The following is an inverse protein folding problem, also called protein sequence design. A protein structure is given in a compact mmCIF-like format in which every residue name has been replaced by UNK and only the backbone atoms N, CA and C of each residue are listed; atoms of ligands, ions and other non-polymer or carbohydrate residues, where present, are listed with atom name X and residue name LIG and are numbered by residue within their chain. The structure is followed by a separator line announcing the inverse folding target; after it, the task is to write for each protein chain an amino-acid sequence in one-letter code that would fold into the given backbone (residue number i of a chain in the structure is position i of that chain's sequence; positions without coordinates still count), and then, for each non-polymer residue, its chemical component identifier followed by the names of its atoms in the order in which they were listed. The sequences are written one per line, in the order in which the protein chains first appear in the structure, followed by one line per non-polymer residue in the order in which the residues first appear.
data_IF_599930955458
#
_entry.id   IF_599930955458
#
_cell.length_a   1.000
_cell.length_b   1.000
_cell.length_c   1.000
_cell.angle_alpha   90.00
_cell.angle_beta   90.00
_cell.angle_gamma   90.00
#
_symmetry.space_group_name_H-M   'P 1'
#
loop_
_entity.id
_entity.type
_entity.pdbx_description
1 polymer ?
#
# COMPACT_ATOMS: atom_id res chain seq x y z
N UNK A 1 5.19 48.47 -12.94
CA UNK A 1 5.29 49.05 -11.91
C UNK A 1 3.30 48.85 -11.38
N UNK A 2 3.05 47.95 -10.74
CA UNK A 2 1.82 48.37 -9.90
C UNK A 2 1.89 47.73 -8.27
N UNK A 3 2.37 48.44 -7.60
CA UNK A 3 2.14 47.77 -5.81
C UNK A 3 0.88 47.27 -5.42
N UNK A 4 0.28 46.00 -5.43
CA UNK A 4 -0.92 45.27 -4.49
C UNK A 4 -0.68 45.88 -3.05
N UNK A 5 -1.27 46.42 -1.93
CA UNK A 5 -1.58 47.14 -1.05
C UNK A 5 -2.23 45.95 -0.37
N UNK A 6 -1.13 45.73 1.11
CA UNK A 6 -1.84 44.83 2.03
C UNK A 6 -2.20 45.35 3.29
N UNK A 7 -3.48 45.58 2.92
CA UNK A 7 -4.48 46.25 4.51
C UNK A 7 -5.99 45.73 3.93
N UNK A 8 -6.19 44.78 4.79
CA UNK A 8 -7.92 44.52 5.12
C UNK A 8 -8.09 42.70 5.13
N UNK A 9 -7.57 42.10 5.98
CA UNK A 9 -8.20 41.19 6.62
C UNK A 9 -7.87 40.71 8.22
N UNK A 10 -8.68 42.12 8.83
CA UNK A 10 -9.59 41.97 10.24
C UNK A 10 -10.72 41.75 10.25
N UNK A 11 -11.33 40.40 10.69
CA UNK A 11 -12.71 41.04 11.43
C UNK A 11 -13.27 39.04 11.54
N UNK A 12 -13.96 38.78 12.95
CA UNK A 12 -14.08 37.79 13.82
C UNK A 12 -13.54 36.78 14.33
N UNK A 13 -13.08 36.87 15.75
CA UNK A 13 -12.78 36.21 16.44
C UNK A 13 -14.06 36.76 17.39
N UNK A 14 -15.20 36.45 17.50
CA UNK A 14 -16.25 36.55 18.64
C UNK A 14 -16.24 36.03 20.05
N UNK A 15 -15.56 37.14 20.99
CA UNK A 15 -16.18 36.58 22.76
C UNK A 15 -17.12 36.23 22.91
N UNK A 16 -16.99 34.27 23.42
CA UNK A 16 -18.16 34.16 24.35
C UNK A 16 -17.17 33.81 25.58
N UNK A 17 -17.18 34.98 26.57
CA UNK A 17 -17.12 34.89 27.78
C UNK A 17 -18.44 35.04 28.71
N UNK A 18 -18.84 33.83 28.69
CA UNK A 18 -20.24 33.85 29.89
C UNK A 18 -19.13 33.62 31.15
N UNK A 19 -19.84 34.12 32.09
CA UNK A 19 -19.02 34.29 33.47
C UNK A 19 -20.51 33.82 34.12
N UNK A 20 -20.24 32.37 34.50
CA UNK A 20 -20.51 31.68 35.97
C UNK A 20 -19.67 32.43 36.72
N UNK A 21 -20.29 33.01 37.64
CA UNK A 21 -19.86 33.44 39.30
C UNK A 21 -20.46 32.19 39.77
N UNK A 22 -19.98 30.95 40.53
CA UNK A 22 -20.00 30.29 42.24
C UNK A 22 -19.50 30.78 42.92
N UNK A 23 -20.40 30.74 43.90
CA UNK A 23 -20.10 31.55 45.67
C UNK A 23 -19.13 30.38 46.49
N UNK A 24 -18.30 30.01 45.88
CA UNK A 24 -17.66 28.68 46.89
C UNK A 24 -16.00 27.98 46.05
N UNK A 25 -15.00 29.14 46.80
CA UNK A 25 -13.78 28.69 46.18
C UNK A 25 -13.44 27.16 46.57
N UNK A 26 -13.64 26.34 45.25
CA UNK A 26 -12.61 25.47 44.60
C UNK A 26 -11.22 25.49 44.85
N UNK A 27 -10.57 23.82 45.03
CA UNK A 27 -9.02 24.56 44.31
C UNK A 27 -8.93 24.18 42.78
N UNK A 28 -8.31 24.70 42.75
CA UNK A 28 -8.00 24.51 40.94
C UNK A 28 -7.25 23.49 40.72
N UNK A 29 -8.04 22.40 40.23
CA UNK A 29 -7.66 21.44 39.64
C UNK A 29 -6.97 21.58 38.10
N UNK A 30 -5.84 21.26 37.74
CA UNK A 30 -5.33 22.10 36.78
C UNK A 30 -5.51 20.59 35.56
N UNK A 31 -6.60 20.42 34.83
CA UNK A 31 -7.11 19.46 34.02
C UNK A 31 -6.08 19.63 32.40
N UNK A 32 -5.08 20.29 32.80
CA UNK A 32 -4.69 20.06 31.26
C UNK A 32 -3.74 18.99 31.22
N UNK A 33 -3.32 18.00 32.28
CA UNK A 33 -2.06 17.24 32.27
C UNK A 33 -2.90 15.56 32.24
N UNK A 34 -3.85 15.70 32.11
CA UNK A 34 -4.88 14.32 31.86
C UNK A 34 -5.07 14.08 30.47
N UNK A 35 -4.04 12.75 30.68
CA UNK A 35 -3.98 12.52 28.48
C UNK A 35 -5.31 10.94 28.70
N UNK A 36 -6.49 11.16 30.00
CA UNK A 36 -7.10 10.09 29.42
C UNK A 36 -8.55 10.53 30.06
N UNK A 37 -9.52 10.59 28.96
CA UNK A 37 -10.73 11.13 28.77
C UNK A 37 -11.53 10.48 29.29
N UNK A 38 -11.65 9.15 29.81
CA UNK A 38 -12.53 8.75 31.02
C UNK A 38 -12.17 8.91 32.23
N UNK A 39 -11.29 9.62 33.38
CA UNK A 39 -11.33 10.47 34.28
C UNK A 39 -12.02 11.58 34.26
N UNK A 40 -11.67 12.00 33.22
CA UNK A 40 -12.78 13.54 32.96
C UNK A 40 -14.00 13.19 33.00
N UNK A 41 -14.73 12.45 32.31
CA UNK A 41 -16.01 11.58 32.03
C UNK A 41 -16.35 11.62 34.16
N UNK A 42 -15.43 10.63 34.39
CA UNK A 42 -15.81 10.06 35.84
C UNK A 42 -15.64 10.94 36.75
N UNK A 43 -15.00 12.21 36.83
CA UNK A 43 -14.81 13.47 37.46
C UNK A 43 -15.89 14.30 37.62
N UNK A 44 -16.36 14.61 36.26
CA UNK A 44 -17.78 14.87 35.75
C UNK A 44 -19.04 14.58 36.15
N UNK A 45 -19.33 13.07 36.61
CA UNK A 45 -20.72 12.56 36.51
C UNK A 45 -20.28 12.58 38.51
N UNK A 46 -19.31 12.30 39.17
CA UNK A 46 -18.94 12.64 40.53
C UNK A 46 -19.57 14.16 41.22
N UNK A 47 -18.93 15.49 40.14
CA UNK A 47 -19.53 16.62 40.56
C UNK A 47 -21.34 16.87 40.38
N UNK A 48 -21.92 16.05 39.01
CA UNK A 48 -23.03 16.39 38.82
C UNK A 48 -24.49 15.32 39.88
N UNK A 49 -23.78 14.18 40.92
CA UNK A 49 -24.23 13.57 41.37
C UNK A 49 -24.53 14.20 42.78
N UNK A 50 -23.25 15.07 43.37
CA UNK A 50 -23.53 15.99 44.39
C UNK A 50 -24.51 17.07 44.68
N UNK A 51 -25.49 17.53 44.06
CA UNK A 51 -26.28 18.43 43.59
C UNK A 51 -27.80 18.05 44.32
N UNK A 52 -28.08 16.94 44.28
CA UNK A 52 -29.95 16.47 44.67
C UNK A 52 -30.15 15.38 45.02
N UNK A 53 -29.67 15.33 46.37
CA UNK A 53 -30.02 14.04 47.04
C UNK A 53 -30.03 14.48 48.48
N UNK A 54 -31.41 14.46 49.41
CA UNK A 54 -31.92 14.53 50.61
C UNK A 54 -30.90 13.98 51.48
N UNK A 55 -30.65 14.29 52.88
CA UNK A 55 -29.74 14.35 53.67
C UNK A 55 -29.81 13.08 54.77
N UNK A 56 -30.55 12.30 54.68
CA UNK A 56 -31.66 11.32 55.15
C UNK A 56 -31.34 9.39 54.91
N UNK A 57 -30.52 8.86 54.27
CA UNK A 57 -30.50 7.78 53.63
C UNK A 57 -28.85 7.52 53.77
N UNK A 58 -28.71 6.04 54.31
CA UNK A 58 -27.43 5.78 55.19
C UNK A 58 -26.66 5.42 54.19
N UNK A 59 -25.26 6.00 54.54
CA UNK A 59 -23.89 6.01 54.18
C UNK A 59 -23.26 4.98 53.21
N UNK A 60 -23.99 3.66 54.33
CA UNK A 60 -23.38 2.30 54.11
C UNK A 60 -23.30 1.70 52.41
N UNK A 61 -24.70 1.69 51.96
CA UNK A 61 -25.43 1.70 50.68
C UNK A 61 -23.93 2.07 49.54
N UNK A 62 -23.80 3.43 49.94
CA UNK A 62 -23.11 3.86 48.60
C UNK A 62 -21.56 3.67 48.54
N UNK A 63 -21.19 2.87 49.78
CA UNK A 63 -19.72 2.57 49.23
C UNK A 63 -19.50 1.06 48.59
N UNK A 64 -20.58 0.94 48.99
CA UNK A 64 -20.85 -1.00 48.06
C UNK A 64 -20.55 -0.97 46.54
N UNK A 65 -21.80 -0.23 46.48
CA UNK A 65 -22.34 0.19 45.03
C UNK A 65 -21.18 0.98 44.29
N UNK A 66 -20.54 2.20 44.83
CA UNK A 66 -19.11 2.71 44.10
C UNK A 66 -17.96 1.79 44.14
N UNK A 67 -17.83 0.85 45.28
CA UNK A 67 -16.45 0.14 45.11
C UNK A 67 -16.86 -1.21 44.22
N UNK A 68 -18.06 -1.70 44.30
CA UNK A 68 -19.01 -2.67 43.16
C UNK A 68 -18.52 -2.22 41.49
N UNK A 69 -18.87 -0.95 41.31
CA UNK A 69 -18.82 0.22 40.13
C UNK A 69 -17.02 0.34 39.48
N UNK A 70 -16.30 0.48 40.82
CA UNK A 70 -15.19 0.05 40.74
C UNK A 70 -14.38 -1.14 39.80
N UNK A 71 -14.89 -1.72 40.41
CA UNK A 71 -14.05 -3.38 40.59
C UNK A 71 -14.71 -4.16 39.29
N UNK A 72 -15.91 -3.70 38.97
CA UNK A 72 -16.49 -4.21 37.56
C UNK A 72 -15.77 -2.98 36.28
N UNK A 73 -15.13 -1.81 36.34
CA UNK A 73 -14.50 -1.08 35.95
C UNK A 73 -13.23 -1.54 35.67
N UNK A 74 -12.48 -1.75 36.74
CA UNK A 74 -11.00 -2.50 36.74
C UNK A 74 -10.73 -3.97 36.31
N UNK A 75 -12.18 -4.58 36.28
CA UNK A 75 -12.03 -6.12 35.87
C UNK A 75 -12.24 -6.23 34.28
N UNK A 76 -13.16 -5.37 34.13
CA UNK A 76 -13.42 -4.69 32.34
C UNK A 76 -12.41 -3.75 31.93
N UNK A 77 -11.08 -3.78 32.19
CA UNK A 77 -9.78 -3.58 31.73
C UNK A 77 -9.78 -3.76 30.38
N UNK A 78 -9.70 -2.40 29.21
CA UNK A 78 -9.51 -2.50 28.43
C UNK A 78 -9.02 -3.56 27.80
N UNK A 79 -9.30 -4.80 27.63
CA UNK A 79 -8.40 -5.46 26.95
C UNK A 79 -7.66 -5.19 25.39
N UNK A 80 -6.71 -4.77 25.71
CA UNK A 80 -6.10 -4.71 24.15
C UNK A 80 -6.45 -5.72 23.13
N UNK A 81 -7.70 -5.82 22.21
CA UNK A 81 -7.40 -6.65 21.78
C UNK A 81 -6.93 -6.74 20.37
N UNK A 82 -5.79 -7.67 20.79
CA UNK A 82 -4.81 -7.60 19.82
C UNK A 82 -5.28 -7.51 18.34
N UNK A 83 -4.95 -6.54 17.84
CA UNK A 83 -4.97 -5.64 16.59
C UNK A 83 -4.25 -7.12 15.42
N UNK A 84 -5.14 -8.33 15.04
CA UNK A 84 -4.74 -9.13 13.97
C UNK A 84 -4.69 -8.54 12.50
N UNK A 85 -4.11 -8.98 11.81
CA UNK A 85 -4.00 -8.71 10.49
C UNK A 85 -5.51 -9.52 9.79
N UNK A 86 -6.01 -8.12 8.85
CA UNK A 86 -7.24 -8.29 8.16
C UNK A 86 -7.17 -9.96 7.39
N UNK A 87 -8.16 -10.63 7.38
CA UNK A 87 -7.82 -11.47 6.61
C UNK A 87 -8.26 -11.41 5.35
N UNK A 88 -7.84 -12.19 4.13
CA UNK A 88 -7.93 -11.82 3.14
C UNK A 88 -9.68 -12.65 2.41
N UNK A 89 -10.58 -11.69 2.85
CA UNK A 89 -11.68 -12.16 2.45
C UNK A 89 -12.50 -11.93 1.23
N UNK A 90 -12.25 -11.00 0.65
CA UNK A 90 -12.14 -10.74 -1.05
C UNK A 90 -11.42 -11.84 -1.63
N UNK A 91 -10.19 -12.18 -1.24
CA UNK A 91 -9.78 -13.60 -2.34
C UNK A 91 -10.63 -14.84 -2.19
N UNK A 92 -10.51 -15.30 -0.87
CA UNK A 92 -11.72 -16.04 -0.65
C UNK A 92 -13.06 -15.89 -1.18
N UNK A 93 -13.73 -14.83 -0.91
CA UNK A 93 -15.14 -14.50 -1.58
C UNK A 93 -15.18 -14.81 -3.40
N UNK A 94 -13.71 -14.00 -4.08
CA UNK A 94 -13.98 -14.35 -5.12
C UNK A 94 -13.89 -15.54 -5.88
N UNK A 95 -13.33 -16.31 -4.91
CA UNK A 95 -13.25 -18.02 -5.53
C UNK A 95 -13.98 -18.95 -4.81
N UNK A 96 -15.30 -18.47 -3.96
CA UNK A 96 -16.31 -19.09 -3.78
C UNK A 96 -17.59 -19.11 -4.35
N UNK A 97 -17.69 -17.84 -4.75
CA UNK A 97 -18.85 -17.02 -5.81
C UNK A 97 -19.82 -18.27 -6.42
N UNK A 98 -18.95 -19.43 -7.20
CA UNK A 98 -19.74 -20.26 -7.54
C UNK A 98 -19.48 -21.47 -7.20
N UNK A 99 -20.76 -21.69 -6.88
CA UNK A 99 -20.88 -23.04 -6.13
C UNK A 99 -20.12 -23.90 -5.23
N UNK A 100 -20.03 -22.67 -3.99
CA UNK A 100 -19.32 -23.48 -2.45
C UNK A 100 -20.42 -23.24 -1.84
N UNK A 101 -20.75 -24.23 -0.70
CA UNK A 101 -21.81 -23.83 0.56
C UNK A 101 -20.53 -22.92 2.05
N UNK A 102 -19.72 -22.84 1.30
CA UNK A 102 -18.01 -22.78 2.27
C UNK A 102 -18.13 -21.20 2.49
N UNK A 103 -18.17 -20.68 3.68
CA UNK A 103 -18.45 -19.19 4.22
C UNK A 103 -16.99 -18.61 3.88
N UNK A 104 -16.52 -17.67 2.86
CA UNK A 104 -15.25 -16.95 2.41
C UNK A 104 -14.63 -16.11 3.92
N UNK A 105 -15.89 -16.02 4.72
CA UNK A 105 -14.95 -15.34 5.87
C UNK A 105 -14.40 -15.97 6.90
N UNK A 106 -15.11 -17.23 7.00
CA UNK A 106 -14.55 -18.40 7.98
C UNK A 106 -13.28 -18.56 7.19
N UNK A 107 -13.25 -19.39 6.05
CA UNK A 107 -11.83 -19.44 5.38
C UNK A 107 -10.51 -18.76 5.38
N UNK A 108 -11.23 -17.09 4.84
CA UNK A 108 -9.81 -16.23 5.42
C UNK A 108 -9.50 -16.19 6.49
N UNK A 109 -10.39 -16.42 7.69
CA UNK A 109 -10.01 -16.38 8.84
C UNK A 109 -9.23 -17.53 9.63
N UNK A 110 -9.59 -18.59 9.15
CA UNK A 110 -8.81 -19.84 9.36
C UNK A 110 -7.33 -19.60 8.55
N UNK A 111 -7.39 -19.20 7.46
CA UNK A 111 -6.35 -19.10 6.85
C UNK A 111 -4.96 -18.07 7.46
N UNK A 112 -5.50 -17.01 7.90
CA UNK A 112 -4.91 -16.03 8.53
C UNK A 112 -4.30 -16.77 10.01
N UNK A 113 -5.20 -17.49 10.64
CA UNK A 113 -4.45 -17.79 11.70
C UNK A 113 -3.52 -18.86 11.76
N UNK A 114 -3.32 -19.37 10.55
CA UNK A 114 -2.19 -20.21 9.98
C UNK A 114 -1.40 -19.81 9.91
N UNK A 115 -1.09 -18.78 8.64
CA UNK A 115 -0.36 -17.76 8.22
C UNK A 115 0.31 -16.96 9.78
N UNK A 116 -0.46 -16.49 10.42
CA UNK A 116 -0.31 -16.00 12.56
C UNK A 116 0.81 -16.58 12.71
N UNK A 117 0.60 -18.25 12.63
CA UNK A 117 1.77 -19.27 13.30
C UNK A 117 2.71 -19.03 13.03
N UNK A 118 2.92 -18.53 11.93
CA UNK A 118 4.59 -18.59 11.12
C UNK A 118 4.91 -17.46 11.20
N UNK A 119 4.20 -16.23 11.05
CA UNK A 119 4.78 -14.82 11.06
C UNK A 119 4.59 -14.03 11.86
N UNK A 120 3.68 -13.80 13.04
CA UNK A 120 3.01 -13.86 14.13
C UNK A 120 1.87 -12.38 14.40
N UNK A 121 1.42 -11.79 14.87
CA UNK A 121 0.82 -10.43 14.49
C UNK A 121 1.39 -9.40 14.09
N UNK A 122 0.94 -8.51 13.87
CA UNK A 122 0.94 -7.03 13.97
C UNK A 122 2.11 -6.21 14.74
N UNK A 123 1.83 -6.44 15.76
CA UNK A 123 2.60 -5.87 17.01
C UNK A 123 3.93 -6.82 17.18
N UNK A 124 4.05 -8.01 17.18
CA UNK A 124 4.73 -8.71 16.68
C UNK A 124 5.21 -9.88 16.02
N UNK A 125 5.42 -9.13 14.87
CA UNK A 125 5.79 -9.83 13.24
C UNK A 125 7.09 -11.00 14.25
N UNK A 126 7.06 -12.33 13.28
CA UNK A 126 7.95 -13.28 13.39
C UNK A 126 8.31 -13.52 11.94
N UNK A 127 9.19 -14.72 11.81
CA UNK A 127 10.03 -14.90 10.34
C UNK A 127 9.90 -16.67 11.02
N UNK A 128 9.07 -17.54 10.27
CA UNK A 128 8.79 -19.28 10.01
C UNK A 128 10.09 -19.55 9.83
N UNK A 129 11.51 -19.41 10.52
CA UNK A 129 12.97 -19.55 9.87
C UNK A 129 13.57 -21.70 10.34
N UNK A 130 11.91 -22.23 11.27
CA UNK A 130 12.30 -23.55 10.88
C UNK A 130 11.97 -24.11 9.91
N UNK A 131 10.98 -23.31 8.56
CA UNK A 131 10.91 -23.95 7.26
C UNK A 131 11.31 -23.30 6.48
N UNK A 132 11.89 -21.98 6.20
CA UNK A 132 12.15 -21.60 5.07
C UNK A 132 13.76 -20.89 5.80
N UNK A 133 14.46 -21.06 6.73
CA UNK A 133 15.90 -20.73 6.75
C UNK A 133 16.46 -19.62 6.17
N UNK A 134 16.16 -18.91 5.48
CA UNK A 134 16.46 -17.57 4.26
C UNK A 134 16.23 -16.28 4.86
N UNK A 135 15.94 -15.89 6.23
CA UNK A 135 15.08 -14.68 6.54
C UNK A 135 16.26 -13.59 6.07
N UNK A 136 17.89 -13.73 6.42
CA UNK A 136 18.64 -12.75 5.89
C UNK A 136 19.07 -12.73 4.18
N UNK A 137 18.06 -13.62 3.29
CA UNK A 137 18.48 -13.03 2.28
C UNK A 137 17.53 -12.78 1.70
N UNK A 138 16.29 -12.60 1.99
CA UNK A 138 14.89 -12.30 1.97
C UNK A 138 15.04 -10.89 2.88
N UNK A 139 14.67 -10.66 3.41
CA UNK A 139 14.58 -9.63 4.74
C UNK A 139 15.63 -9.62 6.13
N UNK A 140 15.93 -8.52 6.80
CA UNK A 140 16.05 -8.43 8.08
C UNK A 140 15.02 -8.14 8.98
N UNK A 141 14.92 -8.92 10.08
CA UNK A 141 14.01 -9.05 11.34
C UNK A 141 14.17 -7.52 11.95
N UNK A 142 14.90 -7.26 12.30
CA UNK A 142 15.38 -5.90 13.01
C UNK A 142 14.56 -4.87 12.40
N UNK A 143 14.69 -4.82 11.04
CA UNK A 143 13.84 -3.69 10.33
C UNK A 143 12.74 -3.78 10.27
N UNK A 144 11.82 -4.82 10.57
CA UNK A 144 10.53 -5.48 10.48
C UNK A 144 10.11 -5.21 11.71
N UNK A 145 10.51 -5.42 12.87
CA UNK A 145 10.14 -4.95 14.33
C UNK A 145 10.32 -3.63 14.78
N UNK A 146 11.12 -2.97 13.82
CA UNK A 146 11.23 -1.63 13.83
C UNK A 146 10.01 -0.85 13.58
N UNK A 147 9.57 -1.28 12.41
CA UNK A 147 8.57 -0.87 11.50
C UNK A 147 7.08 -1.20 11.94
N UNK A 148 7.19 -2.43 12.61
CA UNK A 148 5.80 -2.67 13.19
C UNK A 148 5.33 -2.17 14.77
N UNK A 149 4.21 -2.43 14.58
CA UNK A 149 3.83 -2.07 16.20
C UNK A 149 3.11 -0.66 16.60
N UNK A 150 2.50 -0.36 17.71
CA UNK A 150 2.35 1.21 17.88
C UNK A 150 3.39 2.32 17.39
N UNK A 151 2.97 3.16 17.25
CA UNK A 151 3.97 4.45 17.01
C UNK A 151 4.15 4.78 18.54
N UNK A 152 5.97 4.98 18.34
CA UNK A 152 6.62 5.22 19.78
C UNK A 152 8.12 5.05 20.06
N UNK A 153 8.40 5.87 21.38
CA UNK A 153 10.25 5.54 21.15
C UNK A 153 10.22 4.62 22.54
N UNK A 154 10.77 3.62 22.18
CA UNK A 154 11.40 2.86 22.91
C UNK A 154 12.56 2.97 24.49
N UNK A 155 12.53 2.69 25.28
CA UNK A 155 13.52 2.95 26.34
C UNK A 155 15.04 3.39 25.75
N UNK A 156 15.54 2.89 24.73
CA UNK A 156 16.58 2.55 23.69
C UNK A 156 16.43 3.98 23.03
N UNK A 157 15.90 4.40 22.85
CA UNK A 157 14.98 6.17 22.14
C UNK A 157 14.87 5.35 20.40
N UNK A 158 14.78 4.38 20.15
CA UNK A 158 15.10 4.41 18.66
C UNK A 158 13.38 4.39 18.28
N UNK A 159 13.01 5.09 17.95
CA UNK A 159 11.36 5.01 17.38
C UNK A 159 11.00 3.99 16.29
N UNK A 160 9.75 3.41 16.87
CA UNK A 160 9.02 2.21 16.33
C UNK A 160 7.58 2.42 15.73
N UNK A 161 7.17 1.38 15.14
CA UNK A 161 6.05 1.55 14.63
C UNK A 161 6.04 2.43 13.38
N UNK A 162 6.75 2.94 12.68
CA UNK A 162 7.32 3.34 11.87
C UNK A 162 6.10 3.25 9.91
N UNK A 163 5.90 1.98 10.12
CA UNK A 163 4.55 1.71 9.14
C UNK A 163 3.63 2.30 9.45
N UNK A 164 3.21 2.27 10.51
CA UNK A 164 1.51 2.67 11.11
C UNK A 164 1.63 4.34 11.11
N UNK A 165 3.53 5.12 11.15
CA UNK A 165 3.40 6.34 11.43
C UNK A 165 3.48 6.81 9.81
N UNK A 166 3.07 6.52 8.90
CA UNK A 166 3.74 6.73 7.38
C UNK A 166 2.75 6.38 6.57
N UNK A 167 2.79 5.05 6.76
CA UNK A 167 2.03 3.82 5.28
C UNK A 167 0.20 3.83 5.64
N UNK A 168 -0.08 3.30 6.87
CA UNK A 168 -1.42 3.28 7.20
C UNK A 168 -2.90 3.84 6.71
N UNK A 169 -2.69 5.21 6.56
CA UNK A 169 -3.35 5.77 6.04
C UNK A 169 -4.43 5.60 4.73
N UNK A 170 -3.11 5.26 3.93
CA UNK A 170 -2.97 4.51 2.44
C UNK A 170 -3.35 2.96 2.42
N UNK A 171 -2.51 2.60 2.92
CA UNK A 171 -2.13 0.84 2.58
C UNK A 171 -2.83 0.26 3.98
N UNK A 172 -3.21 0.63 4.68
CA UNK A 172 -4.00 -0.34 5.84
C UNK A 172 -2.99 -0.91 6.66
N UNK A 173 -3.38 -1.60 7.90
CA UNK A 173 -2.65 -1.77 8.85
C UNK A 173 -2.06 -3.59 8.23
N UNK A 174 -2.90 -4.05 7.53
CA UNK A 174 -2.27 -5.29 6.69
C UNK A 174 -1.83 -5.39 5.28
N UNK A 175 -1.31 -3.75 5.09
CA UNK A 175 -0.78 -3.86 3.73
C UNK A 175 -1.72 -4.04 2.19
N UNK A 176 -3.10 -3.87 3.04
CA UNK A 176 -3.91 -4.50 1.86
C UNK A 176 -4.84 -3.35 1.39
N UNK A 177 -4.47 -2.23 0.78
CA UNK A 177 -4.75 -0.89 -0.14
C UNK A 177 -6.44 -0.43 0.51
N UNK A 178 -6.45 -0.66 2.14
CA UNK A 178 -7.74 -0.58 2.47
C UNK A 178 -7.77 0.61 3.39
N UNK A 179 -6.28 1.27 3.75
CA UNK A 179 -6.19 2.64 4.51
C UNK A 179 -7.62 3.47 4.60
N UNK A 180 -7.64 4.28 5.66
CA UNK A 180 -9.21 5.54 5.27
C UNK A 180 -9.14 6.47 4.09
N UNK A 181 -7.69 6.44 3.87
CA UNK A 181 -8.02 6.88 2.36
C UNK A 181 -8.16 6.67 1.12
N UNK A 182 -7.80 5.10 1.00
CA UNK A 182 -7.86 4.45 0.40
C UNK A 182 -8.77 4.84 -0.99
N UNK A 183 -10.18 4.72 -0.62
CA UNK A 183 -11.49 4.81 -1.37
C UNK A 183 -11.35 6.67 -2.05
N UNK A 184 -10.73 7.59 -1.50
CA UNK A 184 -10.30 9.24 -2.17
C UNK A 184 -9.31 8.90 -3.21
N UNK A 185 -8.72 7.98 -3.64
CA UNK A 185 -7.23 7.78 -4.13
C UNK A 185 -6.88 7.73 -5.43
N UNK A 186 -6.85 7.60 -6.24
CA UNK A 186 -6.72 7.40 -7.89
C UNK A 186 -5.30 7.80 -8.55
N UNK A 187 -4.39 6.16 -9.00
CA UNK A 187 -5.16 5.10 -8.76
C UNK A 187 -4.87 4.82 -6.99
N UNK A 188 -5.73 3.39 -6.44
CA UNK A 188 -6.07 3.22 -5.69
C UNK A 188 -4.12 2.55 -4.69
N UNK A 189 -4.36 3.01 -3.58
CA UNK A 189 -2.83 1.92 -2.97
C UNK A 189 -3.03 0.95 -3.22
N UNK A 190 -1.37 0.03 -3.54
CA UNK A 190 -1.18 -0.95 -3.84
C UNK A 190 -1.68 -1.96 -2.64
N UNK A 191 -2.00 -3.07 -2.65
CA UNK A 191 -2.32 -4.04 -1.74
C UNK A 191 -1.16 -4.85 -2.02
N UNK A 192 -0.54 -5.20 -0.72
CA UNK A 192 0.38 -5.67 -1.18
C UNK A 192 0.76 -7.48 -0.65
N UNK A 193 -0.53 -8.09 -0.19
CA UNK A 193 -1.00 -9.36 -0.26
C UNK A 193 -1.00 -9.78 -1.86
N UNK A 194 -1.20 -9.35 -2.71
CA UNK A 194 -0.67 -9.77 -4.14
C UNK A 194 0.73 -10.09 -4.42
N UNK A 195 1.65 -10.01 -3.41
CA UNK A 195 3.21 -10.15 -4.08
C UNK A 195 3.36 -9.37 -5.54
N UNK A 196 2.34 -8.32 -5.96
CA UNK A 196 2.66 -7.77 -7.14
C UNK A 196 2.64 -5.99 -7.09
N UNK A 197 4.11 -5.88 -8.02
CA UNK A 197 4.28 -4.87 -7.90
C UNK A 197 4.56 -3.74 -9.22
N UNK A 198 4.09 -2.73 -9.82
CA UNK A 198 4.59 -1.91 -10.88
C UNK A 198 5.64 -1.41 -11.35
N UNK A 199 6.29 -1.23 -11.04
CA UNK A 199 7.50 -0.64 -11.08
C UNK A 199 9.03 -1.50 -10.79
N UNK A 200 9.43 -2.05 -11.05
CA UNK A 200 10.24 -3.57 -10.71
C UNK A 200 11.12 -3.28 -12.10
N UNK A 201 12.14 -4.24 -11.90
CA UNK A 201 13.52 -4.70 -12.64
C UNK A 201 13.10 -5.52 -13.45
N UNK A 202 12.36 -6.27 -12.92
CA UNK A 202 12.18 -7.79 -12.92
C UNK A 202 10.64 -8.59 -14.33
N UNK A 203 11.12 -9.21 -14.56
CA UNK A 203 9.75 -9.36 -15.47
C UNK A 203 8.70 -9.52 -15.15
N UNK A 204 7.31 -9.73 -16.04
CA UNK A 204 5.95 -9.80 -15.41
C UNK A 204 6.01 -11.38 -14.58
N UNK A 205 5.32 -11.66 -13.65
CA UNK A 205 5.43 -12.56 -12.61
C UNK A 205 6.35 -13.37 -11.76
N UNK A 206 7.56 -12.28 -12.07
CA UNK A 206 8.46 -12.62 -10.99
C UNK A 206 8.44 -11.46 -9.64
N UNK A 207 9.06 -11.38 -8.84
CA UNK A 207 9.19 -10.34 -7.71
C UNK A 207 10.05 -9.37 -7.84
N UNK A 208 9.62 -8.39 -7.49
CA UNK A 208 10.41 -6.67 -7.27
C UNK A 208 11.78 -7.18 -6.23
N UNK A 209 12.67 -6.78 -6.62
CA UNK A 209 13.88 -6.23 -5.71
C UNK A 209 14.25 -5.58 -4.76
N UNK A 210 14.81 -5.50 -3.62
CA UNK A 210 14.53 -4.51 -2.74
C UNK A 210 15.04 -3.08 -3.20
N UNK A 211 15.58 -3.10 -4.10
CA UNK A 211 15.87 -1.95 -4.68
C UNK A 211 14.85 -1.17 -5.55
N UNK A 212 14.11 -2.06 -6.13
CA UNK A 212 12.88 -1.40 -6.58
C UNK A 212 11.56 -0.91 -5.58
N UNK A 213 11.66 -1.49 -4.68
CA UNK A 213 10.98 -1.41 -3.48
C UNK A 213 11.55 0.16 -2.73
N UNK A 214 12.65 -0.10 -2.77
CA UNK A 214 13.32 1.07 -1.97
C UNK A 214 13.43 2.58 -3.19
N UNK A 215 13.32 2.31 -4.30
CA UNK A 215 13.46 3.42 -5.08
C UNK A 215 11.80 3.59 -4.97
N UNK A 216 10.86 3.01 -5.13
CA UNK A 216 9.37 3.36 -5.03
C UNK A 216 9.25 4.32 -3.52
N UNK A 217 9.68 3.83 -2.50
CA UNK A 217 10.08 4.49 -1.53
C UNK A 217 10.43 6.03 -1.52
N UNK A 218 11.57 5.78 -1.77
CA UNK A 218 12.56 7.36 -2.10
C UNK A 218 11.92 8.12 -2.84
N UNK A 219 11.49 7.47 -4.15
CA UNK A 219 11.21 8.75 -5.14
C UNK A 219 9.76 8.90 -4.98
N UNK A 220 9.15 8.28 -4.52
CA UNK A 220 7.44 8.21 -4.82
C UNK A 220 7.39 7.50 -6.10
N UNK A 221 5.67 8.25 -6.61
CA UNK A 221 5.32 7.86 -7.96
C UNK A 221 4.69 9.37 -8.02
N UNK A 222 5.49 9.70 -8.99
CA UNK A 222 5.38 11.01 -9.28
C UNK A 222 3.65 11.09 -10.31
N UNK A 223 2.78 12.01 -10.02
CA UNK A 223 1.31 12.21 -10.53
C UNK A 223 0.74 11.17 -9.54
N UNK A 224 0.76 10.62 -8.94
CA UNK A 224 0.28 9.81 -8.24
C UNK A 224 -0.42 10.27 -6.04
N UNK A 225 -0.87 9.83 -5.09
CA UNK A 225 -1.18 10.56 -4.19
C UNK A 225 0.55 9.30 -3.09
N UNK A 226 1.15 9.15 -3.98
CA UNK A 226 2.50 7.98 -3.39
C UNK A 226 3.52 8.91 -3.10
N UNK A 227 3.28 9.78 -1.85
CA UNK A 227 4.90 10.88 -1.60
C UNK A 227 6.13 10.16 -1.88
N UNK A 228 7.30 10.85 -2.22
CA UNK A 228 8.77 11.11 -2.20
C UNK A 228 8.62 11.17 -0.55
N UNK A 229 9.27 10.03 -0.41
CA UNK A 229 10.13 10.14 1.49
C UNK A 229 11.81 10.84 1.12
N UNK A 230 11.76 10.87 0.28
CA UNK A 230 13.23 11.58 0.35
C UNK A 230 12.78 13.03 0.57
N UNK A 231 11.44 13.54 0.29
CA UNK A 231 11.24 15.00 1.18
C UNK A 231 11.01 15.33 2.19
N UNK A 232 11.05 14.21 3.13
CA UNK A 232 11.05 13.98 4.51
C UNK A 232 12.34 14.81 5.37
N UNK A 233 13.29 14.37 4.32
CA UNK A 233 14.58 14.35 5.39
C UNK A 233 15.77 13.84 4.20
N UNK A 234 17.03 14.24 4.23
CA UNK A 234 18.25 13.53 3.72
C UNK A 234 19.26 12.80 4.98
N UNK A 235 19.04 13.49 6.33
CA UNK A 235 19.49 12.46 6.83
C UNK A 235 19.68 11.46 7.11
N UNK A 236 20.51 11.03 7.62
CA UNK A 236 21.27 9.25 7.93
C UNK A 236 20.14 8.22 8.66
N UNK A 237 19.22 9.12 9.62
CA UNK A 237 18.42 8.14 10.68
C UNK A 237 16.79 8.05 9.05
N UNK A 238 16.77 9.15 8.52
CA UNK A 238 16.10 9.04 8.09
C UNK A 238 16.27 8.09 6.63
N UNK A 239 17.46 7.80 6.07
CA UNK A 239 17.64 6.99 4.87
C UNK A 239 17.59 5.47 5.56
N UNK A 240 17.63 5.17 7.05
CA UNK A 240 17.60 4.11 7.88
C UNK A 240 16.18 3.59 8.01
N UNK A 241 14.78 4.86 8.02
CA UNK A 241 13.96 4.25 8.43
C UNK A 241 13.37 4.19 6.79
N UNK A 242 13.59 4.03 5.70
CA UNK A 242 13.49 4.23 4.39
C UNK A 242 13.84 2.77 3.87
N UNK A 243 15.04 1.98 4.63
CA UNK A 243 15.51 0.99 4.52
C UNK A 243 14.55 -0.39 5.17
N UNK A 244 14.32 0.20 6.33
CA UNK A 244 13.28 -0.64 7.48
C UNK A 244 12.18 -0.75 6.95
N UNK A 245 11.38 0.46 6.03
CA UNK A 245 10.51 0.26 5.58
C UNK A 245 10.23 -0.53 3.76
N UNK A 246 11.48 -0.58 4.08
CA UNK A 246 11.30 -1.96 2.30
C UNK A 246 11.50 -3.41 3.25
N UNK A 247 12.13 -3.39 4.18
CA UNK A 247 12.02 -4.91 4.68
C UNK A 247 10.72 -4.86 5.55
N UNK A 248 9.92 -4.37 5.70
CA UNK A 248 8.49 -4.30 6.02
C UNK A 248 7.47 -4.20 4.99
N UNK A 249 7.35 -3.98 4.24
CA UNK A 249 6.77 -3.77 2.55
C UNK A 249 6.81 -5.59 2.28
N UNK A 250 8.07 -5.60 2.21
CA UNK A 250 8.47 -7.08 1.71
C UNK A 250 7.78 -8.41 2.78
N UNK A 251 8.16 -7.91 4.02
CA UNK A 251 7.40 -9.05 5.11
C UNK A 251 6.03 -9.05 4.81
N UNK A 252 5.06 -7.96 4.91
CA UNK A 252 3.82 -8.00 4.76
C UNK A 252 3.55 -8.53 2.99
N UNK A 253 4.14 -8.28 2.01
CA UNK A 253 3.62 -8.89 0.80
C UNK A 253 3.81 -10.07 0.82
N UNK A 254 4.86 -11.09 1.67
CA UNK A 254 5.62 -12.35 1.46
C UNK A 254 4.04 -12.97 2.23
N UNK A 255 3.65 -12.54 3.61
CA UNK A 255 2.70 -12.95 4.49
C UNK A 255 1.58 -13.22 3.69
N UNK A 256 1.20 -12.16 3.00
CA UNK A 256 -0.09 -11.86 2.44
C UNK A 256 -0.23 -12.87 1.08
N UNK A 257 1.22 -13.33 0.64
CA UNK A 257 0.72 -13.88 -0.77
C UNK A 257 0.47 -15.67 -0.02
N UNK A 258 1.53 -15.78 0.89
CA UNK A 258 1.17 -16.61 1.66
C UNK A 258 -0.53 -17.24 1.88
N UNK A 259 -0.85 -15.88 2.71
CA UNK A 259 -2.49 -15.88 2.97
C UNK A 259 -3.31 -16.45 1.91
N UNK A 260 -3.11 -16.11 0.68
CA UNK A 260 -3.84 -15.85 -0.23
C UNK A 260 -3.73 -17.33 -1.50
N UNK A 261 -2.51 -17.70 -1.04
CA UNK A 261 -2.37 -19.04 -2.01
C UNK A 261 -2.96 -19.87 -1.33
N UNK A 262 -2.84 -20.05 0.69
CA UNK A 262 -3.25 -21.11 1.27
C UNK A 262 -4.86 -21.17 0.83
N UNK A 263 -5.30 -19.76 0.98
CA UNK A 263 -6.57 -20.02 0.72
C UNK A 263 -7.27 -20.41 -0.61
N UNK A 264 -6.01 -20.21 -1.82
CA UNK A 264 -6.43 -20.86 -3.34
C UNK A 264 -6.35 -22.59 -3.04
N UNK A 265 -5.49 -22.80 -2.26
CA UNK A 265 -4.55 -24.46 -2.10
C UNK A 265 -6.03 -25.39 -1.39
N UNK A 266 -6.65 -24.65 -0.30
CA UNK A 266 -7.77 -25.17 0.19
C UNK A 266 -8.87 -25.12 -0.83
N UNK A 267 -9.80 -24.03 -1.35
CA UNK A 267 -10.76 -24.00 -2.33
C UNK A 267 -10.50 -24.62 -3.49
N UNK A 268 -9.21 -24.98 -4.11
CA UNK A 268 -9.19 -25.62 -5.53
C UNK A 268 -8.85 -27.09 -5.30
N UNK A 269 -8.39 -27.65 -3.93
CA UNK A 269 -7.49 -28.59 -3.85
C UNK A 269 -7.74 -29.55 -2.79
N UNK A 270 -9.01 -29.12 -1.92
CA UNK A 270 -9.09 -29.58 -0.96
C UNK A 270 -8.47 -29.68 0.35
N UNK A 271 -7.18 -29.22 0.16
CA UNK A 271 -6.10 -29.15 1.68
C UNK A 271 -6.52 -28.30 2.29
N UNK A 272 -6.52 -29.27 3.86
CA UNK A 272 -6.93 -28.53 4.99
C UNK A 272 -5.90 -27.39 5.70
N UNK A 273 -6.73 -26.24 5.95
CA UNK A 273 -6.10 -25.39 6.35
C UNK A 273 -5.33 -25.86 7.62
N UNK A 274 -4.20 -26.09 8.24
CA UNK A 274 -3.14 -26.71 9.01
C UNK A 274 -1.95 -25.91 9.26
N UNK A 275 -1.18 -25.26 9.82
CA UNK A 275 -0.11 -25.19 10.04
C UNK A 275 0.78 -26.30 9.80
N UNK A 276 0.72 -27.37 10.53
CA UNK A 276 1.87 -28.71 10.44
C UNK A 276 1.60 -29.03 8.98
N UNK A 277 0.24 -29.00 8.10
CA UNK A 277 0.18 -29.57 6.89
C UNK A 277 1.33 -29.50 5.79
N UNK A 278 2.56 -30.52 5.62
CA UNK A 278 3.23 -30.53 4.55
C UNK A 278 3.07 -29.58 3.14
N UNK A 279 2.16 -30.07 2.55
CA UNK A 279 1.54 -29.04 1.27
C UNK A 279 1.54 -27.63 1.76
N UNK A 280 0.80 -27.05 2.93
CA UNK A 280 1.00 -25.88 3.25
C UNK A 280 1.94 -25.32 3.09
N UNK A 281 3.34 -26.12 4.06
CA UNK A 281 4.55 -25.55 4.36
C UNK A 281 5.79 -25.23 2.78
N UNK A 282 4.71 -26.11 2.18
CA UNK A 282 5.65 -26.43 0.43
C UNK A 282 5.07 -25.06 0.13
N UNK A 283 4.18 -24.62 0.26
CA UNK A 283 3.88 -23.47 -0.40
C UNK A 283 4.42 -22.21 0.48
N UNK A 284 4.50 -22.01 1.33
CA UNK A 284 5.17 -21.25 2.13
C UNK A 284 6.91 -21.03 1.61
N UNK A 285 7.31 -22.02 1.35
CA UNK A 285 9.08 -22.37 0.84
C UNK A 285 8.77 -21.70 -0.49
N UNK A 286 7.84 -22.80 -1.48
CA UNK A 286 8.04 -21.61 -2.49
C UNK A 286 7.85 -20.06 -2.63
N UNK A 287 7.37 -19.14 -2.30
CA UNK A 287 7.00 -18.10 -1.70
C UNK A 287 8.44 -17.59 -1.48
N UNK A 288 8.73 -17.88 -0.16
CA UNK A 288 9.91 -17.16 0.21
C UNK A 288 11.03 -17.34 -0.95
N UNK A 289 10.98 -18.65 -1.44
CA UNK A 289 11.67 -18.81 -2.63
C UNK A 289 11.80 -17.59 -3.65
N UNK A 290 11.10 -17.80 -4.72
CA UNK A 290 10.45 -16.50 -5.52
C UNK A 290 10.83 -15.09 -5.03
N UNK A 291 10.68 -14.77 -3.32
CA UNK A 291 11.34 -13.62 -3.20
C UNK A 291 12.87 -13.40 -2.98
N UNK A 292 13.53 -14.61 -2.81
CA UNK A 292 14.91 -14.64 -3.19
C UNK A 292 15.81 -14.98 -3.96
N UNK A 293 14.66 -15.39 -4.86
CA UNK A 293 15.88 -15.18 -6.72
C UNK A 293 15.42 -14.12 -7.01
N UNK A 294 14.86 -12.90 -6.35
CA UNK A 294 14.53 -12.00 -7.19
C UNK A 294 15.40 -11.33 -7.88
N UNK A 295 16.92 -11.24 -7.57
CA UNK A 295 17.78 -10.34 -7.81
C UNK A 295 18.42 -11.17 -9.07
N UNK A 296 18.24 -12.35 -9.17
CA UNK A 296 18.65 -12.77 -10.51
C UNK A 296 17.99 -12.60 -11.31
N UNK A 297 16.57 -12.49 -11.50
CA UNK A 297 15.34 -12.08 -12.64
C UNK A 297 15.89 -10.22 -12.45
N UNK A 298 16.81 -9.81 -12.29
CA UNK A 298 16.75 -8.57 -12.96
C UNK A 298 17.05 -8.17 -14.54
N UNK A 299 16.05 -7.50 -15.06
CA UNK A 299 16.66 -7.28 -16.41
C UNK A 299 17.58 -6.42 -16.73
N UNK A 300 19.02 -6.95 -17.37
CA UNK A 300 20.04 -6.44 -18.04
C UNK A 300 19.78 -4.98 -19.00
N UNK A 301 20.29 -4.09 -18.67
CA UNK A 301 20.02 -3.35 -19.17
C UNK A 301 21.24 -2.85 -20.21
N UNK A 302 21.09 -2.53 -21.73
CA UNK A 302 21.89 -1.82 -22.74
C UNK A 302 22.67 -0.50 -22.00
N UNK A 303 23.66 -0.49 -22.38
CA UNK A 303 24.44 1.10 -21.60
C UNK A 303 23.70 2.06 -22.69
N UNK A 304 23.06 3.48 -22.02
CA UNK A 304 22.44 4.46 -22.45
C UNK A 304 22.97 5.12 -23.43
N UNK A 305 22.79 5.31 -24.39
CA UNK A 305 23.63 6.11 -25.68
C UNK A 305 23.70 7.41 -25.72
N UNK A 306 25.21 8.16 -25.99
CA UNK A 306 25.80 9.25 -25.63
C UNK A 306 24.53 10.42 -26.14
N UNK A 307 23.69 9.53 -27.60
CA UNK A 307 23.13 11.05 -27.65
C UNK A 307 21.75 11.41 -26.82
N UNK A 308 21.50 10.39 -26.16
CA UNK A 308 20.43 11.00 -24.84
C UNK A 308 21.60 12.48 -23.83
N UNK A 309 22.43 12.29 -23.63
CA UNK A 309 22.94 13.16 -22.66
C UNK A 309 23.75 14.41 -23.86
N UNK A 310 23.98 14.18 -24.85
CA UNK A 310 24.74 15.38 -26.06
C UNK A 310 23.50 15.39 -27.41
N UNK A 311 23.37 16.81 -27.54
CA UNK A 311 21.90 17.66 -28.54
C UNK A 311 22.85 16.65 -29.81
N UNK A 312 22.44 15.44 -30.23
CA UNK A 312 22.72 15.32 -32.02
C UNK A 312 22.58 16.31 -32.82
N UNK A 313 23.22 16.70 -34.03
CA UNK A 313 23.02 17.65 -34.86
C UNK A 313 20.93 17.32 -35.21
N UNK A 314 20.43 18.65 -36.04
CA UNK A 314 19.04 18.48 -36.42
C UNK A 314 18.77 17.39 -37.09
N UNK A 315 19.36 16.43 -38.08
CA UNK A 315 19.09 15.63 -38.91
C UNK A 315 18.93 14.04 -38.23
N UNK A 316 20.23 13.85 -37.34
CA UNK A 316 19.96 12.45 -36.23
C UNK A 316 18.59 12.65 -35.52
N UNK A 317 18.22 13.58 -35.20
CA UNK A 317 17.18 13.99 -33.73
C UNK A 317 16.42 13.90 -34.89
N UNK A 318 15.85 14.38 -36.16
CA UNK A 318 15.01 14.13 -36.85
C UNK A 318 14.26 12.73 -37.08
N UNK A 319 15.62 11.97 -37.56
CA UNK A 319 15.81 10.62 -37.74
C UNK A 319 15.79 9.53 -36.62
N UNK A 320 15.36 10.07 -35.56
CA UNK A 320 15.17 9.20 -34.32
C UNK A 320 14.12 9.25 -34.48
N UNK A 321 13.89 10.73 -34.10
CA UNK A 321 11.90 10.86 -33.77
C UNK A 321 10.97 9.94 -35.18
N UNK A 322 11.20 10.05 -36.26
CA UNK A 322 10.64 9.49 -37.15
C UNK A 322 11.12 7.88 -37.44
N UNK A 323 11.82 7.33 -36.72
CA UNK A 323 12.53 5.84 -36.54
C UNK A 323 11.14 5.41 -34.94
N UNK A 324 11.31 6.12 -33.95
CA UNK A 324 10.70 5.85 -33.07
C UNK A 324 9.07 6.07 -33.03
N UNK A 325 8.60 6.63 -34.06
CA UNK A 325 7.39 7.33 -34.16
C UNK A 325 6.86 6.19 -34.82
N UNK A 326 7.42 5.73 -36.18
CA UNK A 326 7.53 4.53 -37.08
C UNK A 326 6.77 3.07 -36.09
N UNK A 327 8.05 3.29 -35.12
CA UNK A 327 7.91 1.73 -34.14
C UNK A 327 6.61 1.90 -33.20
N UNK A 328 6.53 2.68 -32.52
CA UNK A 328 5.49 3.70 -32.02
C UNK A 328 3.80 3.53 -32.48
N UNK A 329 3.73 3.46 -34.28
CA UNK A 329 2.84 3.02 -34.64
C UNK A 329 2.30 2.10 -35.04
N UNK A 330 3.72 1.15 -35.03
CA UNK A 330 3.21 0.06 -36.04
C UNK A 330 2.66 -1.23 -34.89
N UNK A 331 2.16 -2.32 -36.05
CA UNK A 331 1.36 -3.29 -35.23
C UNK A 331 2.29 -4.17 -34.52
N UNK A 332 3.40 -4.33 -34.60
CA UNK A 332 4.59 -5.13 -33.47
C UNK A 332 4.49 -4.51 -32.17
N UNK A 333 4.59 -2.98 -31.99
CA UNK A 333 4.53 -2.52 -30.42
C UNK A 333 2.99 -2.11 -30.03
N UNK A 334 1.93 -1.64 -31.00
CA UNK A 334 0.44 -1.51 -31.18
C UNK A 334 0.67 0.40 -29.73
N UNK A 335 2.06 1.10 -29.25
CA UNK A 335 1.60 1.85 -28.57
C UNK A 335 0.14 2.42 -28.73
N UNK A 336 0.17 2.87 -29.56
CA UNK A 336 -1.06 4.10 -30.39
C UNK A 336 -2.35 3.38 -30.32
N UNK A 337 -2.39 2.30 -30.04
CA UNK A 337 -3.79 1.95 -29.07
C UNK A 337 -3.98 2.16 -28.32
N UNK A 338 -3.57 2.60 -27.34
CA UNK A 338 -3.75 2.80 -25.52
C UNK A 338 -3.22 4.18 -25.71
N UNK A 339 -2.03 4.60 -26.45
CA UNK A 339 -1.66 6.18 -25.78
C UNK A 339 -2.24 6.89 -26.82
N UNK A 340 -2.30 6.86 -27.86
CA UNK A 340 -3.03 7.35 -28.99
C UNK A 340 -1.94 7.94 -29.89
N UNK A 341 -2.12 8.45 -30.84
CA UNK A 341 -1.59 9.12 -32.41
C UNK A 341 -0.03 10.04 -31.59
N UNK A 342 -0.56 11.02 -30.83
CA UNK A 342 -0.27 11.74 -30.01
C UNK A 342 0.85 11.66 -28.96
N UNK A 343 0.47 10.42 -28.11
CA UNK A 343 0.80 10.24 -27.01
C UNK A 343 0.08 11.21 -25.82
N UNK A 344 -1.13 11.33 -26.11
CA UNK A 344 -2.05 11.80 -25.38
C UNK A 344 -2.69 11.19 -24.22
N UNK A 345 -2.38 10.12 -24.25
CA UNK A 345 -3.02 8.73 -23.23
C UNK A 345 -4.88 8.36 -24.06
N UNK A 346 -5.26 8.96 -24.93
CA UNK A 346 -6.57 9.05 -25.63
C UNK A 346 -6.85 7.98 -26.27
N UNK A 347 -5.97 6.57 -26.27
CA UNK A 347 -6.06 5.64 -27.36
C UNK A 347 -7.73 4.96 -27.14
N UNK A 348 -8.17 4.49 -28.34
CA UNK A 348 -9.33 3.29 -27.94
C UNK A 348 -8.95 2.40 -27.34
N UNK A 349 -7.93 1.60 -27.34
CA UNK A 349 -8.27 0.35 -25.56
C UNK A 349 -7.68 1.05 -24.37
N UNK A 350 -8.64 0.43 -24.08
CA UNK A 350 -8.58 0.48 -22.57
C UNK A 350 -9.17 -0.36 -21.66
N UNK A 351 -8.74 -1.13 -20.81
CA UNK A 351 -8.92 -1.85 -19.71
C UNK A 351 -8.84 -1.41 -18.28
N UNK A 352 -9.49 -2.04 -17.97
CA UNK A 352 -9.69 -2.01 -16.05
C UNK A 352 -7.90 -2.50 -15.47
N UNK A 353 -7.90 -1.70 -14.36
CA UNK A 353 -6.66 -1.85 -13.20
C UNK A 353 -6.77 -3.56 -13.13
N UNK A 354 -5.30 -4.16 -13.00
CA UNK A 354 -5.70 -5.43 -12.35
C UNK A 354 -6.22 -5.88 -11.37
N UNK A 355 -5.65 -4.54 -10.32
CA UNK A 355 -5.82 -4.62 -9.17
C UNK A 355 -7.44 -4.97 -8.90
N UNK A 356 -7.98 -4.39 -9.94
CA UNK A 356 -9.40 -4.12 -9.11
C UNK A 356 -10.38 -4.84 -9.95
N UNK A 357 -9.78 -5.54 -11.30
CA UNK A 357 -10.44 -6.30 -12.38
C UNK A 357 -9.90 -7.80 -12.14
N UNK A 358 -9.25 -8.46 -11.57
CA UNK A 358 -8.87 -9.52 -11.06
C UNK A 358 -9.42 -10.27 -10.54
N UNK A 359 -9.67 -10.07 -9.29
CA UNK A 359 -10.95 -10.68 -8.30
C UNK A 359 -12.56 -10.76 -9.24
N UNK A 360 -12.78 -9.28 -10.15
CA UNK A 360 -13.92 -9.71 -10.76
C UNK A 360 -13.84 -10.88 -11.75
N UNK A 361 -12.49 -11.03 -12.10
CA UNK A 361 -12.74 -12.32 -13.33
C UNK A 361 -12.90 -13.47 -11.97
N UNK A 362 -11.86 -13.73 -11.11
CA UNK A 362 -12.12 -14.89 -10.17
C UNK A 362 -13.36 -15.33 -9.47
N UNK A 363 -14.35 -13.95 -9.57
CA UNK A 363 -15.46 -13.70 -9.49
C UNK A 363 -16.57 -14.20 -10.18
N UNK A 364 -16.37 -14.27 -12.03
CA UNK A 364 -17.41 -14.22 -12.94
C UNK A 364 -18.08 -13.16 -13.11
N UNK A 365 -17.61 -11.61 -12.49
CA UNK A 365 -18.13 -10.71 -12.87
C UNK A 365 -17.48 -9.55 -13.61
N UNK A 366 -18.87 -9.39 -14.50
CA UNK A 366 -18.30 -7.93 -15.10
C UNK A 366 -18.15 -6.62 -14.70
N UNK A 367 -16.34 -6.14 -14.52
CA UNK A 367 -16.37 -4.85 -13.97
C UNK A 367 -16.96 -3.87 -14.33
N UNK A 368 -17.78 -3.54 -15.55
CA UNK A 368 -18.47 -2.31 -15.74
C UNK A 368 -19.87 -2.49 -15.04
N UNK A 369 -20.35 -3.67 -14.61
CA UNK A 369 -22.11 -4.08 -14.18
C UNK A 369 -21.99 -3.73 -12.53
N UNK A 370 -22.26 -2.36 -12.23
CA UNK A 370 -22.03 -2.16 -10.62
C UNK A 370 -22.86 -2.52 -9.74
N UNK A 371 -24.10 -3.49 -9.79
CA UNK A 371 -25.13 -4.45 -9.34
C UNK A 371 -23.65 -4.85 -8.87
N UNK A 372 -23.16 -5.76 -9.56
CA UNK A 372 -22.58 -7.45 -9.41
C UNK A 372 -21.65 -7.24 -8.28
N UNK A 373 -20.82 -6.07 -8.78
CA UNK A 373 -19.43 -5.85 -8.19
C UNK A 373 -19.48 -5.47 -6.40
N UNK A 374 -21.04 -4.93 -6.43
CA UNK A 374 -21.23 -4.58 -4.94
C UNK A 374 -21.46 -5.03 -4.03
N UNK A 375 -22.30 -6.58 -4.40
CA UNK A 375 -21.89 -7.33 -3.10
C UNK A 375 -20.58 -8.47 -2.70
N UNK A 376 -19.72 -7.33 -3.26
CA UNK A 376 -18.11 -7.98 -3.07
C UNK A 376 -17.70 -6.81 -1.92
N UNK A 377 -18.40 -5.72 -1.80
CA UNK A 377 -18.18 -4.57 -0.81
C UNK A 377 -17.43 -4.91 0.72
N UNK A 378 -18.98 -6.03 1.07
CA UNK A 378 -18.23 -6.87 2.51
C UNK A 378 -16.82 -6.76 2.67
N UNK A 379 -16.38 -7.64 1.57
CA UNK A 379 -15.34 -8.62 1.58
C UNK A 379 -14.15 -7.15 1.17
N UNK A 380 -14.46 -6.12 1.57
CA UNK A 380 -13.11 -5.37 0.98
C UNK A 380 -13.32 -5.04 -0.28
N UNK A 381 -14.13 -5.18 -1.36
CA UNK A 381 -13.89 -5.14 -2.92
C UNK A 381 -13.89 -3.57 -3.29
N UNK A 382 -12.79 -2.90 -3.69
CA UNK A 382 -12.97 -1.49 -3.81
C UNK A 382 -13.40 -1.57 -5.52
N UNK A 383 -14.30 -0.75 -6.25
CA UNK A 383 -15.11 0.06 -7.53
C UNK A 383 -13.97 -0.51 -8.29
N UNK A 384 -14.07 -1.39 -9.78
CA UNK A 384 -13.37 -1.44 -10.57
C UNK A 384 -12.78 0.32 -11.13
N UNK A 385 -11.85 0.23 -11.64
CA UNK A 385 -11.11 1.38 -12.30
C UNK A 385 -10.51 1.56 -13.44
N UNK A 386 -11.20 2.26 -14.64
CA UNK A 386 -10.05 2.06 -16.23
C UNK A 386 -8.35 2.67 -15.56
N UNK A 387 -7.84 1.66 -16.07
CA UNK A 387 -6.21 2.11 -16.22
C UNK A 387 -6.22 2.80 -17.89
N UNK A 388 -6.13 4.23 -16.93
CA UNK A 388 -5.64 4.88 -18.23
C UNK A 388 -4.13 5.13 -18.64
N UNK A 389 -3.71 5.21 -19.60
CA UNK A 389 -2.67 5.41 -20.14
C UNK A 389 -2.27 6.69 -19.95
N UNK A 390 -0.77 6.63 -19.64
CA UNK A 390 0.11 8.18 -19.73
C UNK A 390 -0.20 8.79 -20.61
N UNK A 391 -0.51 10.03 -20.28
CA UNK A 391 -0.47 11.56 -20.82
C UNK A 391 1.12 12.29 -21.14
N UNK A 392 1.76 11.60 -22.19
CA UNK A 392 3.42 11.66 -22.17
C UNK A 392 3.84 13.05 -22.20
N UNK A 393 2.80 14.22 -22.86
CA UNK A 393 2.61 16.27 -22.39
C UNK A 393 3.06 16.62 -21.02
N UNK A 394 2.72 15.64 -20.59
CA UNK A 394 2.40 15.69 -19.09
C UNK A 394 4.26 16.14 -18.27
N UNK A 395 4.74 15.11 -18.81
CA UNK A 395 6.31 15.32 -18.50
C UNK A 395 6.54 14.30 -16.59
N UNK A 396 5.44 13.73 -16.35
CA UNK A 396 5.83 13.30 -15.45
C UNK A 396 5.61 11.45 -15.29
N UNK A 397 6.36 10.57 -15.66
CA UNK A 397 6.08 9.74 -15.41
C UNK A 397 6.35 8.88 -14.15
N UNK A 398 5.72 7.54 -14.16
CA UNK A 398 4.94 7.24 -12.63
C UNK A 398 6.81 6.38 -12.44
N UNK A 399 7.01 5.44 -13.52
CA UNK A 399 8.27 4.98 -13.16
C UNK A 399 9.51 5.58 -13.15
N UNK A 400 9.78 7.02 -13.59
CA UNK A 400 10.66 7.31 -13.81
C UNK A 400 11.05 8.07 -15.09
N UNK A 401 11.97 8.59 -15.41
CA UNK A 401 11.45 10.17 -16.50
C UNK A 401 13.21 9.31 -17.27
N UNK A 402 13.91 8.61 -16.60
CA UNK A 402 15.13 8.30 -17.36
C UNK A 402 15.08 7.64 -18.37
N UNK A 403 16.62 7.98 -19.43
CA UNK A 403 16.03 6.47 -20.65
C UNK A 403 15.66 5.55 -20.04
N UNK A 404 17.00 5.12 -19.19
CA UNK A 404 16.90 3.22 -18.50
C UNK A 404 15.38 3.02 -18.08
N UNK A 405 15.22 3.96 -17.48
CA UNK A 405 13.32 3.66 -16.86
C UNK A 405 12.99 3.45 -17.46
N UNK A 406 12.36 4.07 -18.75
CA UNK A 406 11.65 4.07 -20.12
C UNK A 406 11.54 2.90 -20.88
N UNK A 407 13.27 2.63 -20.94
CA UNK A 407 13.65 1.31 -21.87
C UNK A 407 13.38 -0.07 -20.80
N UNK A 408 13.15 -0.03 -19.46
CA UNK A 408 12.49 -1.33 -18.80
C UNK A 408 10.74 -1.23 -18.93
N UNK A 409 10.48 0.40 -18.73
CA UNK A 409 8.88 0.08 -18.96
C UNK A 409 8.37 -0.23 -19.97
N UNK A 410 9.14 -0.17 -21.27
CA UNK A 410 8.70 -0.93 -22.51
C UNK A 410 9.19 -2.50 -22.65
N UNK A 411 10.38 -2.40 -22.32
CA UNK A 411 10.84 -4.45 -22.31
C UNK A 411 9.42 -5.28 -21.09
N UNK A 412 9.59 -4.33 -20.10
CA UNK A 412 8.93 -5.51 -19.15
C UNK A 412 7.45 -5.19 -18.76
N UNK A 413 7.07 -4.19 -19.74
CA UNK A 413 5.63 -3.86 -19.30
C UNK A 413 5.08 -3.09 -18.25
N UNK A 414 4.19 -3.22 -17.38
CA UNK A 414 4.21 -2.26 -16.01
C UNK A 414 3.36 -3.44 -15.62
N UNK A 415 3.51 -4.62 -14.82
CA UNK A 415 2.98 -5.95 -14.27
C UNK A 415 1.32 -5.06 -13.34
N UNK A 416 0.16 -5.76 -13.07
CA UNK A 416 -0.90 -4.90 -12.57
C UNK A 416 -1.41 -4.24 -13.59
N UNK A 417 -1.20 -3.92 -14.92
CA UNK A 417 -1.76 -2.49 -15.69
C UNK A 417 -2.28 -3.37 -17.28
N UNK A 418 -2.59 -3.31 -17.68
CA UNK A 418 -2.60 -3.19 -19.50
C UNK A 418 -1.75 -3.23 -19.67
N UNK A 419 -0.57 -2.09 -19.61
CA UNK A 419 0.56 -2.18 -20.41
C UNK A 419 1.24 -2.90 -20.61
N UNK A 420 1.34 -4.04 -21.59
CA UNK A 420 2.08 -5.37 -21.77
C UNK A 420 3.55 -4.91 -22.02
N UNK A 421 4.85 -6.01 -21.78
CA UNK A 421 5.98 -6.11 -22.47
C UNK A 421 5.73 -6.25 -23.36
N UNK A 422 7.00 -5.26 -24.30
CA UNK A 422 7.44 -5.75 -25.75
C UNK A 422 8.36 -6.38 -26.13
N UNK A 423 8.09 -7.51 -26.92
CA UNK A 423 8.99 -8.40 -27.39
C UNK A 423 10.66 -8.03 -28.01
N UNK A 424 11.92 -8.35 -27.10
CA UNK A 424 13.08 -7.71 -27.21
C UNK A 424 13.56 -8.60 -28.03
N UNK A 425 13.97 -8.77 -28.87
CA UNK A 425 14.93 -9.42 -29.98
C UNK A 425 15.79 -10.27 -29.12
N UNK A 426 16.38 -11.37 -28.40
CA UNK A 426 17.25 -11.61 -27.70
C UNK A 426 17.53 -13.62 -27.91
N UNK A 427 18.99 -13.80 -28.36
CA UNK A 427 19.05 -14.99 -28.49
C UNK A 427 18.41 -15.91 -29.33
N UNK A 428 18.20 -15.05 -30.39
CA UNK A 428 17.49 -16.01 -31.84
C UNK A 428 16.01 -15.51 -31.38
N UNK A 429 15.31 -15.05 -30.16
CA UNK A 429 13.86 -14.94 -30.28
C UNK A 429 13.57 -13.42 -31.15
N UNK A 430 12.41 -13.16 -31.78
CA UNK A 430 11.83 -11.86 -32.63
C UNK A 430 11.62 -11.24 -31.16
N UNK A 431 11.90 -10.27 -31.79
CA UNK A 431 11.29 -8.64 -31.26
C UNK A 431 12.31 -7.81 -31.97
N UNK A 432 11.96 -6.40 -31.40
CA UNK A 432 13.20 -5.05 -31.40
C UNK A 432 14.39 -5.43 -30.47
N UNK A 433 15.03 -4.76 -31.90
CA UNK A 433 16.41 -4.56 -31.13
C UNK A 433 16.28 -3.67 -30.26
N UNK A 434 17.58 -3.41 -29.37
CA UNK A 434 18.30 -2.98 -28.14
C UNK A 434 18.28 -1.49 -28.86
N UNK A 435 19.02 -1.31 -29.99
CA UNK A 435 18.82 0.10 -31.04
C UNK A 435 17.43 0.35 -30.95
N UNK A 436 16.39 -0.35 -31.85
CA UNK A 436 15.22 0.22 -32.32
C UNK A 436 14.08 -0.02 -30.98
N UNK A 437 14.35 -0.27 -29.57
CA UNK A 437 14.35 0.06 -28.32
C UNK A 437 14.42 1.72 -28.09
N UNK A 438 16.02 1.85 -28.14
CA UNK A 438 16.60 3.28 -27.80
C UNK A 438 15.98 4.13 -28.94
N UNK A 439 15.22 4.25 -29.67
CA UNK A 439 15.15 4.62 -30.99
C UNK A 439 13.19 4.95 -30.09
N UNK A 440 12.33 4.10 -29.71
CA UNK A 440 11.13 3.95 -29.29
C UNK A 440 10.97 5.35 -28.19
N UNK A 441 12.27 5.07 -27.03
CA UNK A 441 12.42 5.41 -25.73
C UNK A 441 11.91 6.95 -26.15
N UNK A 442 13.92 7.24 -27.50
CA UNK A 442 13.99 8.89 -27.50
C UNK A 442 12.73 9.72 -28.08
N UNK A 443 11.98 8.85 -28.87
CA UNK A 443 10.73 9.14 -29.25
C UNK A 443 9.61 9.90 -28.16
N UNK A 444 9.66 9.19 -27.07
CA UNK A 444 8.24 8.96 -26.21
C UNK A 444 8.94 10.16 -25.07
N UNK A 445 9.91 10.25 -25.14
CA UNK A 445 10.66 11.46 -24.25
C UNK A 445 10.66 12.93 -25.05
N UNK A 446 10.60 12.36 -26.00
CA UNK A 446 10.15 14.36 -26.98
C UNK A 446 8.82 14.28 -27.27
N UNK A 447 7.68 13.71 -26.94
CA UNK A 447 6.69 13.55 -26.80
C UNK A 447 5.98 14.79 -26.07
N UNK A 448 6.97 15.29 -24.78
CA UNK A 448 6.43 16.28 -23.87
C UNK A 448 6.48 17.75 -24.60
N UNK A 449 7.53 17.88 -25.23
CA UNK A 449 8.32 19.01 -26.17
C UNK A 449 7.11 19.23 -27.54
N UNK A 450 5.97 18.61 -27.37
CA UNK A 450 5.33 18.88 -28.73
C UNK A 450 3.31 19.04 -28.43
#
# INVERSE_FOLDING_TARGET
MRRFDTTKARVFLGNWRTVLRFPYSVPSIDLQRSSNPLLACFLMILAATRTHLPRNLAVSGWLATSGMLAVICLATGCGRSELGYKPNSLHAASLTREGTDQNPISIAKKASEVVETWFGNIDQPKWPTDQVGLADQVLRMDCVERCAGPVGRGIDKVERGLFRKHCVSCHGLSGDGLGPAAMLLEPYPRDFRRGTFKFKSTPVGKKPTREDIHRTLHDGIPGTAMPSFRALGESEEFAKDVEDLVHYVRFLAIRGEVERRLISLHLREGVELESNSQRMQEVLVQVVQKWADSPDDVLVIPETPDYFQTPSDDSDHAQRIEKGKTLFESELTACVKCHGPTGAGDGKSQDFDEWTKDWTILAGIDPKHPKDWKEMKPFGALKPVLSKPRNFHWGAYHGGKSPSEIFKRIVLGIEGTPMPPVARAHNGNPGLTDQEIWDLVYYVMHLEDR
#
